data_IF_004898016134
#
_entry.id   IF_004898016134
#
_cell.length_a   1.000
_cell.length_b   1.000
_cell.length_c   1.000
_cell.angle_alpha   90.00
_cell.angle_beta   90.00
_cell.angle_gamma   90.00
#
_symmetry.space_group_name_H-M   'P 1'
#
loop_
_entity.id
_entity.type
_entity.pdbx_description
1 polymer ?
#
# COMPACT_ATOMS: atom_id res chain seq x y z
N UNK A 1 -9.09 -1.98 -21.72
CA UNK A 1 -10.46 -1.88 -20.34
C UNK A 1 -9.81 -3.34 -20.09
N UNK A 2 -8.79 -2.59 -19.12
CA UNK A 2 -8.30 -3.86 -17.73
C UNK A 2 -8.95 -3.75 -16.31
N UNK A 3 -9.17 -2.81 -16.23
CA UNK A 3 -9.55 -2.18 -14.73
C UNK A 3 -10.41 -3.10 -13.99
N UNK A 4 -11.53 -3.85 -14.40
CA UNK A 4 -12.31 -4.56 -13.71
C UNK A 4 -11.67 -5.97 -13.41
N UNK A 5 -11.20 -6.70 -14.21
CA UNK A 5 -10.55 -7.55 -14.26
C UNK A 5 -9.34 -7.90 -13.24
N UNK A 6 -8.35 -7.02 -12.97
CA UNK A 6 -7.59 -6.22 -12.40
C UNK A 6 -7.74 -6.02 -11.46
N UNK A 7 -8.80 -5.68 -10.93
CA UNK A 7 -9.01 -5.22 -9.39
C UNK A 7 -9.24 -6.86 -9.11
N UNK A 8 -9.94 -7.84 -9.49
CA UNK A 8 -10.77 -8.45 -9.08
C UNK A 8 -9.58 -10.03 -8.98
N UNK A 9 -8.69 -9.42 -9.53
CA UNK A 9 -7.51 -10.37 -9.37
C UNK A 9 -6.44 -10.11 -8.44
N UNK A 10 -6.14 -8.55 -8.23
CA UNK A 10 -5.59 -8.12 -6.89
C UNK A 10 -6.11 -8.18 -5.98
N UNK A 11 -7.37 -8.36 -5.59
CA UNK A 11 -8.43 -8.58 -4.33
C UNK A 11 -8.38 -10.29 -4.15
N UNK A 12 -8.64 -10.90 -4.84
CA UNK A 12 -8.53 -12.62 -4.89
C UNK A 12 -7.11 -12.96 -4.47
N UNK A 13 -5.59 -12.05 -4.96
CA UNK A 13 -4.70 -12.22 -4.68
C UNK A 13 -4.56 -12.09 -3.15
N UNK A 14 -4.82 -10.82 -2.88
CA UNK A 14 -4.93 -10.24 -1.74
C UNK A 14 -5.39 -11.48 0.04
N UNK A 15 -6.92 -11.77 -0.67
CA UNK A 15 -7.45 -13.13 0.17
C UNK A 15 -6.50 -14.04 0.07
N UNK A 16 -6.03 -14.89 -0.61
CA UNK A 16 -4.73 -15.73 -1.11
C UNK A 16 -3.46 -15.93 0.12
N UNK A 17 -3.26 -14.37 0.43
CA UNK A 17 -2.31 -13.77 1.58
C UNK A 17 -2.97 -13.85 2.96
N UNK A 18 -4.01 -14.12 2.91
CA UNK A 18 -4.87 -14.14 4.27
C UNK A 18 -4.80 -12.31 4.68
N UNK A 19 -4.64 -11.68 3.39
CA UNK A 19 -5.63 -10.09 3.54
C UNK A 19 -6.65 -9.46 3.18
N UNK A 20 -7.51 -9.20 4.45
CA UNK A 20 -8.90 -9.02 3.84
C UNK A 20 -9.06 -7.80 2.92
N UNK A 21 -10.05 -7.81 2.15
CA UNK A 21 -10.20 -6.81 0.85
C UNK A 21 -11.57 -7.12 0.95
N UNK A 22 -12.03 -5.99 0.39
CA UNK A 22 -13.41 -6.02 -0.70
C UNK A 22 -12.94 -5.17 -1.98
N UNK A 23 -14.46 -4.85 -2.41
CA UNK A 23 -13.88 -3.81 -3.63
C UNK A 23 -15.26 -2.49 -3.59
N UNK A 24 -14.39 -1.48 -3.96
CA UNK A 24 -15.11 -0.52 -3.70
C UNK A 24 -16.11 -0.03 -5.11
N UNK A 25 -17.57 -0.09 -4.59
CA UNK A 25 -18.23 -0.21 -5.93
C UNK A 25 -19.23 1.35 -5.94
N UNK A 26 -19.67 1.60 -7.21
CA UNK A 26 -20.33 3.03 -7.40
C UNK A 26 -19.84 4.30 -6.95
N UNK A 27 -20.20 5.34 -7.18
CA UNK A 27 -19.65 6.54 -6.70
C UNK A 27 -18.14 6.83 -7.67
N UNK A 28 -17.74 8.07 -7.63
CA UNK A 28 -16.62 8.91 -7.65
C UNK A 28 -16.11 8.46 -6.85
N UNK A 29 -14.25 8.65 -7.11
CA UNK A 29 -13.22 8.35 -6.24
C UNK A 29 -13.13 8.98 -5.03
N UNK A 30 -13.47 10.20 -4.72
CA UNK A 30 -13.78 11.20 -3.61
C UNK A 30 -14.66 10.27 -2.63
N UNK A 31 -15.83 10.14 -2.99
CA UNK A 31 -16.37 9.52 -2.12
C UNK A 31 -16.27 8.12 -1.37
N UNK A 32 -15.30 7.50 -3.00
CA UNK A 32 -15.22 6.08 -2.43
C UNK A 32 -13.76 6.22 -1.11
N UNK A 33 -12.94 6.82 -1.38
CA UNK A 33 -12.27 7.45 -0.43
C UNK A 33 -12.48 7.91 1.22
N UNK A 34 -13.89 8.88 0.53
CA UNK A 34 -14.46 9.62 1.82
C UNK A 34 -15.09 8.57 2.62
N UNK A 35 -15.18 7.50 1.97
CA UNK A 35 -16.41 6.11 2.44
C UNK A 35 -15.18 5.09 3.31
N UNK A 36 -13.81 5.38 2.33
CA UNK A 36 -12.64 4.40 3.15
C UNK A 36 -12.29 4.49 4.41
N UNK A 37 -12.42 5.85 4.49
CA UNK A 37 -12.25 6.55 5.73
C UNK A 37 -12.95 6.65 7.43
N UNK A 38 -14.17 6.46 6.56
CA UNK A 38 -15.45 6.16 7.13
C UNK A 38 -15.12 4.96 8.26
N UNK A 39 -15.12 3.90 7.20
CA UNK A 39 -14.75 2.57 7.41
C UNK A 39 -13.66 2.19 8.09
N UNK A 40 -12.58 3.16 8.48
CA UNK A 40 -11.60 2.62 9.21
C UNK A 40 -10.50 1.99 8.32
N UNK A 41 -11.03 1.89 7.08
CA UNK A 41 -9.70 1.57 5.98
C UNK A 41 -8.28 2.17 6.29
N UNK A 42 -7.28 1.13 6.41
CA UNK A 42 -5.87 1.96 6.82
C UNK A 42 -5.16 1.99 5.36
N UNK A 43 -5.36 1.49 4.14
CA UNK A 43 -4.85 1.39 3.20
C UNK A 43 -5.78 1.21 1.53
N UNK A 44 -6.09 1.64 0.91
CA UNK A 44 -6.68 2.14 -0.23
C UNK A 44 -5.68 1.84 -1.72
N UNK A 45 -5.88 0.38 -2.50
CA UNK A 45 -5.56 0.42 -4.01
C UNK A 45 -6.44 0.77 -4.96
N UNK A 46 -5.94 1.86 -5.67
CA UNK A 46 -6.66 1.81 -6.95
C UNK A 46 -5.58 2.02 -7.87
N UNK A 47 -5.97 0.83 -8.76
CA UNK A 47 -5.73 0.28 -9.82
C UNK A 47 -5.50 1.32 -11.12
N UNK A 48 -4.49 1.35 -11.72
CA UNK A 48 -4.80 2.26 -13.31
C UNK A 48 -5.79 2.14 -14.40
N UNK A 49 -6.24 2.61 -14.99
CA UNK A 49 -7.03 2.34 -16.57
C UNK A 49 -6.05 1.60 -17.20
N UNK A 50 -4.86 1.24 -17.54
CA UNK A 50 -4.43 0.19 -18.09
C UNK A 50 -4.29 -0.98 -17.26
N UNK A 51 -4.42 -1.03 -15.81
CA UNK A 51 -4.38 -2.09 -15.03
C UNK A 51 -2.98 -2.76 -15.23
N UNK A 52 -2.20 -2.26 -15.16
CA UNK A 52 -0.62 -2.62 -14.64
C UNK A 52 0.06 -1.94 -13.90
N UNK A 53 -0.37 -0.88 -12.65
CA UNK A 53 -0.18 0.11 -11.66
C UNK A 53 -0.87 0.06 -11.01
N UNK A 54 -0.60 -0.11 -9.71
CA UNK A 54 -1.29 -0.02 -8.60
C UNK A 54 -0.96 1.17 -7.86
N UNK A 55 -2.11 2.07 -7.10
CA UNK A 55 -1.55 3.59 -6.80
C UNK A 55 -2.18 2.94 -4.97
N UNK A 56 -1.24 2.89 -3.92
CA UNK A 56 -1.38 2.59 -2.87
C UNK A 56 -1.35 3.62 -1.72
N UNK A 57 -2.37 3.92 -1.48
CA UNK A 57 -2.85 5.30 -0.37
C UNK A 57 -3.26 4.44 0.92
N UNK A 58 -2.24 5.30 2.02
CA UNK A 58 -2.66 5.25 3.89
C UNK A 58 -3.27 6.61 3.65
N UNK A 59 -4.28 5.97 3.64
CA UNK A 59 -5.11 7.33 4.61
C UNK A 59 -4.73 7.44 5.77
N UNK A 60 -3.97 7.19 7.02
CA UNK A 60 -3.63 7.73 8.13
C UNK A 60 -2.79 8.83 7.94
N UNK A 61 -2.05 8.29 7.71
CA UNK A 61 -0.28 8.84 6.97
C UNK A 61 -0.54 10.13 5.56
N UNK A 62 -1.48 10.02 5.04
CA UNK A 62 -1.74 11.02 3.80
C UNK A 62 -0.10 10.72 2.72
N UNK A 63 0.07 9.10 2.86
CA UNK A 63 1.22 8.41 1.98
C UNK A 63 0.78 7.98 0.77
N UNK A 64 1.20 7.97 -0.29
CA UNK A 64 0.94 7.57 -1.69
C UNK A 64 2.24 6.96 -2.74
N UNK A 65 2.25 5.97 -2.61
CA UNK A 65 3.22 5.18 -3.88
C UNK A 65 2.52 4.23 -5.16
N UNK A 66 3.08 4.52 -5.74
CA UNK A 66 2.62 3.43 -7.20
C UNK A 66 3.76 2.50 -7.47
N UNK A 67 3.39 1.50 -7.47
CA UNK A 67 3.72 -0.14 -7.53
C UNK A 67 3.34 -0.75 -8.62
N UNK A 68 4.11 -1.00 -9.52
CA UNK A 68 3.33 -2.57 -10.33
C UNK A 68 2.57 -3.17 -9.41
N UNK A 69 1.59 -4.16 -10.21
CA UNK A 69 0.78 -4.71 -9.79
C UNK A 69 0.82 -5.66 -8.80
N UNK A 70 1.69 -6.58 -10.02
CA UNK A 70 2.76 -7.35 -9.53
C UNK A 70 3.35 -7.48 -8.26
N UNK A 71 4.18 -6.28 -8.16
CA UNK A 71 4.23 -5.74 -6.33
C UNK A 71 3.10 -5.71 -5.52
N UNK A 72 2.20 -4.91 -5.46
CA UNK A 72 1.14 -4.42 -4.72
C UNK A 72 0.86 -5.05 -3.37
N UNK A 73 0.39 -6.70 -3.90
CA UNK A 73 0.17 -7.92 -2.64
C UNK A 73 1.47 -7.35 -1.56
N UNK A 74 2.23 -7.67 -2.14
CA UNK A 74 4.00 -7.47 -1.18
C UNK A 74 4.23 -6.09 -0.51
N UNK A 75 3.60 -5.03 -1.05
CA UNK A 75 3.71 -3.39 -0.15
C UNK A 75 2.57 -3.56 0.68
N UNK A 76 1.29 -3.68 0.19
CA UNK A 76 0.00 -4.62 1.71
C UNK A 76 0.43 -5.08 2.37
N UNK A 77 0.74 -5.90 2.49
CA UNK A 77 1.29 -7.12 3.60
C UNK A 77 2.32 -6.71 4.39
N UNK A 78 3.00 -5.54 3.92
CA UNK A 78 4.22 -4.87 5.05
C UNK A 78 3.49 -3.76 5.36
N UNK A 79 2.25 -3.26 5.11
CA UNK A 79 1.91 -2.09 5.57
C UNK A 79 0.93 -2.89 6.62
N UNK A 80 -0.14 -3.70 6.41
CA UNK A 80 -0.84 -4.63 7.50
C UNK A 80 0.20 -5.34 8.43
N UNK A 81 1.53 -5.31 8.49
CA UNK A 81 2.32 -5.77 9.57
C UNK A 81 3.27 -5.30 9.85
N UNK A 82 2.37 -4.14 9.85
CA UNK A 82 3.18 -2.97 10.50
C UNK A 82 4.93 -2.13 10.20
N UNK A 83 4.48 -2.67 8.37
CA UNK A 83 6.35 -2.25 8.05
C UNK A 83 5.45 -0.88 7.62
N UNK A 84 6.82 0.14 7.26
CA UNK A 84 6.80 1.04 7.00
C UNK A 84 6.65 1.21 5.02
N UNK A 85 6.11 2.00 3.89
CA UNK A 85 6.71 1.77 3.07
C UNK A 85 8.32 1.58 2.71
N UNK A 86 8.60 -0.15 2.33
CA UNK A 86 9.85 -0.01 2.58
C UNK A 86 10.42 0.36 1.35
N UNK A 87 11.22 1.70 1.54
CA UNK A 87 11.92 2.36 0.70
C UNK A 87 11.53 2.12 -0.42
N UNK A 88 10.76 2.01 -1.52
CA UNK A 88 10.03 2.32 -2.99
C UNK A 88 10.46 3.27 -3.12
N UNK A 89 11.97 3.90 -3.86
CA UNK A 89 13.03 5.05 -4.19
C UNK A 89 11.33 5.84 -5.31
N UNK A 90 10.92 6.60 -4.43
CA UNK A 90 10.29 7.80 -5.58
C UNK A 90 10.75 7.73 -6.79
N UNK A 91 10.30 7.65 -7.79
CA UNK A 91 11.03 8.01 -9.14
C UNK A 91 11.92 9.47 -9.26
N UNK A 92 13.42 9.24 -8.78
CA UNK A 92 14.24 10.47 -9.10
C UNK A 92 13.94 10.60 -10.62
N UNK A 93 13.75 11.68 -11.09
CA UNK A 93 14.46 11.98 -12.29
C UNK A 93 15.58 11.96 -12.14
N UNK A 94 16.70 11.72 -13.09
CA UNK A 94 18.08 12.10 -13.31
C UNK A 94 18.52 13.03 -12.84
N UNK A 95 19.29 13.41 -12.27
CA UNK A 95 20.01 14.02 -12.01
C UNK A 95 21.56 13.49 -10.89
N UNK A 96 22.57 13.02 -11.39
CA UNK A 96 23.81 12.00 -10.75
C UNK A 96 24.29 12.59 -10.14
N UNK A 97 25.76 12.16 -9.42
CA UNK A 97 25.90 12.06 -8.05
C UNK A 97 26.58 12.93 -7.29
N UNK A 98 27.05 12.97 -5.97
CA UNK A 98 27.74 13.14 -4.90
C UNK A 98 28.17 12.68 -3.87
N UNK A 99 29.00 11.96 -3.61
CA UNK A 99 29.27 11.01 -2.40
C UNK A 99 30.38 11.47 -1.65
N UNK A 100 29.06 11.76 -0.02
CA UNK A 100 30.19 12.00 1.27
C UNK A 100 29.89 11.45 2.54
N UNK A 101 30.58 10.75 2.61
CA UNK A 101 30.88 9.46 4.12
C UNK A 101 29.62 10.68 5.38
N UNK A 102 29.40 9.79 6.24
CA UNK A 102 30.04 9.82 7.91
C UNK A 102 28.77 8.65 8.76
N UNK A 103 30.04 8.16 9.85
CA UNK A 103 29.76 6.95 10.03
C UNK A 103 28.63 7.54 11.33
N UNK A 104 27.59 6.63 11.84
CA UNK A 104 27.97 5.97 13.30
C UNK A 104 26.99 4.93 13.77
N UNK A 105 27.38 3.98 15.08
CA UNK A 105 26.27 3.05 15.29
C UNK A 105 25.26 3.41 16.59
N UNK A 106 24.41 2.61 16.82
CA UNK A 106 23.45 2.84 17.77
C UNK A 106 22.80 1.85 18.02
N UNK A 107 22.99 0.53 19.01
CA UNK A 107 22.64 -0.81 19.66
C UNK A 107 21.33 -0.04 20.22
N UNK A 108 20.24 -1.30 20.14
CA UNK A 108 18.80 -0.55 20.90
C UNK A 108 18.24 -2.31 20.85
N UNK A 109 18.27 -3.53 21.47
CA UNK A 109 17.47 -4.15 22.05
C UNK A 109 16.20 -3.76 22.09
N UNK A 110 14.96 -4.58 22.03
CA UNK A 110 13.40 -4.50 22.96
C UNK A 110 12.43 -4.83 22.12
N UNK A 111 11.77 -5.90 22.11
CA UNK A 111 10.61 -7.12 21.79
C UNK A 111 9.45 -6.44 22.36
N UNK A 112 8.48 -6.65 21.77
CA UNK A 112 6.94 -6.74 22.12
C UNK A 112 5.98 -7.18 21.26
N UNK A 113 4.98 -8.39 21.29
CA UNK A 113 4.67 -8.88 19.81
C UNK A 113 2.98 -8.20 20.59
N UNK A 114 2.47 -6.85 19.85
CA UNK A 114 1.30 -6.92 19.86
C UNK A 114 0.27 -7.66 18.39
N UNK A 115 -0.43 -8.49 18.68
CA UNK A 115 -1.19 -9.21 18.10
C UNK A 115 -2.65 -8.13 17.51
N UNK A 116 -2.51 -7.19 17.12
CA UNK A 116 -3.14 -6.39 16.77
C UNK A 116 -4.50 -6.79 15.93
N UNK A 117 -5.47 -7.46 15.72
CA UNK A 117 -6.33 -7.69 14.98
C UNK A 117 -6.77 -6.65 14.21
N UNK A 118 -7.04 -6.31 12.84
CA UNK A 118 -7.54 -5.62 12.25
C UNK A 118 -8.22 -6.30 11.47
N UNK A 119 -9.90 -5.60 11.45
CA UNK A 119 -10.91 -5.80 10.23
C UNK A 119 -10.58 -4.53 9.52
N UNK A 120 -10.50 -4.87 8.30
CA UNK A 120 -10.22 -4.39 7.03
C UNK A 120 -11.46 -4.86 6.25
N UNK A 121 -12.78 -3.67 5.88
CA UNK A 121 -13.83 -3.72 5.18
C UNK A 121 -13.03 -2.60 3.74
N UNK A 122 -13.68 -3.16 2.47
CA UNK A 122 -12.94 -2.57 1.28
C UNK A 122 -14.60 -1.96 0.74
#
# INVERSE_FOLDING_TARGET
GGGPAARMELAGALWREGVKADLAHGGDLSSQMAQAVALGVPVVAVVSADGETVTLRQLRRREEVEVPRAEAVKHIKQYVHGGRFGRTRPRQNNASPTPERHRSAGDGLGGAGSATSYKVSL
#
